data_IF_482575380660
#
_entry.id   IF_482575380660
#
_cell.length_a   1.000
_cell.length_b   1.000
_cell.length_c   1.000
_cell.angle_alpha   90.00
_cell.angle_beta   90.00
_cell.angle_gamma   90.00
#
_symmetry.space_group_name_H-M   'P 1'
#
loop_
_entity.id
_entity.type
_entity.pdbx_description
1 polymer ?
#
# COMPACT_ATOMS: atom_id res chain seq x y z
N UNK A 1 4.60 9.72 12.52
CA UNK A 1 4.33 9.67 10.61
C UNK A 1 4.49 8.23 10.53
N UNK A 2 3.67 7.26 9.86
CA UNK A 2 4.25 6.23 9.25
C UNK A 2 3.98 6.49 8.12
N UNK A 3 5.22 5.32 7.24
CA UNK A 3 6.42 5.47 6.43
C UNK A 3 6.44 4.12 5.86
N UNK A 4 6.67 3.87 4.68
CA UNK A 4 6.49 2.84 3.94
C UNK A 4 7.78 2.74 3.37
N UNK A 5 8.65 3.31 3.88
CA UNK A 5 10.62 3.99 3.28
C UNK A 5 11.46 2.72 3.05
N UNK A 6 10.97 2.19 4.15
CA UNK A 6 12.23 1.06 5.05
C UNK A 6 11.66 -0.25 3.93
N UNK A 7 10.91 -0.37 3.60
CA UNK A 7 9.80 -1.56 2.72
C UNK A 7 9.91 -0.97 1.39
N UNK A 8 10.03 -0.09 0.83
CA UNK A 8 10.26 0.29 -0.58
C UNK A 8 11.20 0.13 -0.89
N UNK A 9 12.28 0.37 0.23
CA UNK A 9 14.32 0.36 -0.09
C UNK A 9 14.64 -1.18 -0.53
N UNK A 10 13.75 -2.01 0.41
CA UNK A 10 13.92 -3.50 0.39
C UNK A 10 13.39 -4.28 -0.60
N UNK A 11 12.44 -3.69 -1.23
CA UNK A 11 11.93 -3.77 -2.20
C UNK A 11 12.86 -3.38 -3.35
N UNK A 12 13.08 -2.48 -3.73
CA UNK A 12 14.10 -2.05 -4.67
C UNK A 12 15.31 -2.46 -4.42
N UNK A 13 16.32 -2.87 -3.41
CA UNK A 13 17.51 -4.23 -3.78
C UNK A 13 17.47 -4.92 -3.89
N UNK A 14 15.67 -6.02 -3.97
CA UNK A 14 15.82 -7.28 -4.59
C UNK A 14 15.31 -7.03 -6.44
N UNK A 15 15.03 -5.70 -6.23
CA UNK A 15 14.75 -5.99 -7.67
C UNK A 15 16.28 -6.03 -8.65
N UNK A 16 16.36 -4.08 -8.04
CA UNK A 16 17.66 -3.76 -8.51
C UNK A 16 18.65 -3.78 -7.78
N UNK A 17 19.78 -4.19 -7.20
CA UNK A 17 20.25 -4.17 -6.28
C UNK A 17 21.52 -2.88 -6.57
N UNK A 18 22.04 -2.76 -7.74
CA UNK A 18 22.72 -1.73 -7.80
C UNK A 18 22.01 0.12 -7.72
N UNK A 19 20.77 0.16 -7.95
CA UNK A 19 20.06 1.27 -7.75
C UNK A 19 19.67 2.28 -6.65
N UNK A 20 20.26 3.23 -6.40
CA UNK A 20 19.60 3.93 -5.79
C UNK A 20 18.31 4.81 -5.79
N UNK A 21 17.35 5.30 -4.77
CA UNK A 21 16.44 5.87 -4.52
C UNK A 21 16.47 7.62 -3.91
N UNK A 22 15.86 8.24 -4.67
CA UNK A 22 16.21 10.04 -3.79
C UNK A 22 15.36 10.14 -2.80
N UNK A 23 15.62 10.96 -2.15
CA UNK A 23 14.82 11.71 -1.29
C UNK A 23 13.33 12.05 -1.50
N UNK A 24 13.14 12.55 -2.97
CA UNK A 24 11.63 12.86 -3.46
C UNK A 24 10.72 11.71 -4.22
N UNK A 25 11.62 10.81 -5.05
CA UNK A 25 11.25 9.49 -5.44
C UNK A 25 10.79 8.87 -4.06
N UNK A 26 10.87 8.73 -2.95
CA UNK A 26 11.19 8.07 -1.53
C UNK A 26 9.55 8.42 -1.58
N UNK A 27 9.40 9.69 -1.20
CA UNK A 27 8.73 10.70 -0.65
C UNK A 27 6.96 9.99 -1.76
N UNK A 28 7.19 10.17 -2.63
CA UNK A 28 6.57 9.49 -4.35
C UNK A 28 5.72 8.44 -3.96
N UNK A 29 6.40 7.72 -3.33
CA UNK A 29 6.59 5.95 -3.61
C UNK A 29 5.73 5.66 -2.23
N UNK A 30 6.20 6.62 -1.14
CA UNK A 30 5.40 6.45 -0.11
C UNK A 30 3.77 6.66 -0.42
N UNK A 31 3.54 8.22 -0.30
CA UNK A 31 2.18 8.71 -0.65
C UNK A 31 1.54 7.94 -2.21
N UNK A 32 2.30 7.13 -3.27
CA UNK A 32 1.16 5.84 -4.15
C UNK A 32 1.00 4.70 -3.26
N UNK A 33 1.70 4.29 -2.36
CA UNK A 33 1.79 3.09 -1.47
C UNK A 33 0.14 3.47 0.08
N UNK A 34 0.19 4.56 0.12
CA UNK A 34 -0.77 5.26 1.26
C UNK A 34 -1.96 5.51 0.22
N UNK A 35 -2.10 5.66 -0.80
CA UNK A 35 -3.11 6.08 -1.82
C UNK A 35 -3.59 5.23 -2.21
N UNK A 36 -3.24 3.65 -2.73
CA UNK A 36 -3.44 3.13 -3.33
C UNK A 36 -3.86 1.77 -1.78
N UNK A 37 -3.53 1.63 -1.07
CA UNK A 37 -4.06 1.09 0.38
C UNK A 37 -5.39 1.87 0.84
N UNK A 38 -5.91 3.41 0.52
CA UNK A 38 -6.93 3.85 1.03
C UNK A 38 -8.17 3.48 0.39
N UNK A 39 -7.52 3.55 -1.23
CA UNK A 39 -8.78 3.26 -2.35
C UNK A 39 -9.07 1.39 -2.27
N UNK A 40 -7.90 0.72 -2.02
CA UNK A 40 -8.14 -0.71 -1.50
C UNK A 40 -9.11 -0.98 0.03
N UNK A 41 -8.84 -0.08 0.86
CA UNK A 41 -8.85 -0.19 2.02
C UNK A 41 -11.02 -0.11 1.95
N UNK A 42 -10.98 1.23 1.40
CA UNK A 42 -12.17 1.86 1.46
C UNK A 42 -13.45 1.00 0.47
N UNK A 43 -12.80 0.53 -0.50
CA UNK A 43 -13.83 -0.55 -1.54
C UNK A 43 -13.79 -2.13 -0.50
N UNK A 44 -13.15 -2.40 -0.24
CA UNK A 44 -13.31 -3.56 0.98
C UNK A 44 -14.01 -3.43 1.50
N UNK A 45 -14.42 -2.20 2.33
CA UNK A 45 -15.36 -1.82 3.38
C UNK A 45 -16.79 -1.20 3.08
N UNK A 46 -17.02 -0.99 2.01
CA UNK A 46 -17.88 -1.29 1.11
C UNK A 46 -18.69 -1.98 0.61
N UNK A 47 -17.63 -3.39 -0.05
CA UNK A 47 -18.13 -5.02 0.20
C UNK A 47 -18.81 -5.47 1.43
N UNK A 48 -17.66 -5.35 2.63
CA UNK A 48 -17.98 -5.79 3.78
C UNK A 48 -19.59 -5.09 4.06
N UNK A 49 -19.84 -3.91 4.19
CA UNK A 49 -21.05 -3.18 4.22
C UNK A 49 -22.18 -3.90 3.45
N UNK A 50 -22.07 -4.01 2.09
CA UNK A 50 -23.02 -4.61 1.10
C UNK A 50 -23.45 -5.90 1.13
N UNK A 51 -22.32 -6.67 2.00
CA UNK A 51 -22.79 -7.53 2.19
C UNK A 51 -23.32 -7.72 4.14
N UNK A 52 -23.34 -7.06 4.45
CA UNK A 52 -23.99 -7.31 6.04
C UNK A 52 -22.78 -8.19 6.97
N UNK A 53 -21.47 -7.77 6.90
CA UNK A 53 -20.35 -8.55 7.46
C UNK A 53 -19.64 -7.19 8.25
N UNK A 54 -19.47 -7.56 9.21
CA UNK A 54 -18.66 -6.72 10.43
C UNK A 54 -17.69 -7.02 10.16
N UNK A 55 -16.88 -7.63 9.82
CA UNK A 55 -15.35 -8.10 9.37
C UNK A 55 -15.41 -8.15 7.76
N UNK A 56 -13.89 -7.40 7.54
CA UNK A 56 -13.29 -7.56 6.14
C UNK A 56 -11.84 -8.64 6.37
N UNK A 57 -12.66 -9.64 5.07
CA UNK A 57 -11.83 -10.86 5.12
C UNK A 57 -10.73 -10.70 3.34
N UNK A 58 -10.12 -11.83 3.25
CA UNK A 58 -9.23 -11.41 2.51
C UNK A 58 -10.38 -11.50 0.86
N UNK A 59 -11.47 -12.25 0.97
CA UNK A 59 -12.55 -12.08 -0.15
C UNK A 59 -12.76 -10.80 -0.07
N UNK A 60 -13.12 -9.47 0.49
CA UNK A 60 -13.58 -8.01 -0.08
C UNK A 60 -12.18 -7.11 -0.45
N UNK A 61 -10.79 -7.81 -0.43
CA UNK A 61 -9.51 -7.72 -0.73
C UNK A 61 -9.84 -7.92 -2.53
N UNK A 62 -9.71 -9.15 -2.88
CA UNK A 62 -9.61 -9.92 -3.84
C UNK A 62 -10.21 -9.36 -4.64
#
# INVERSE_FOLDING_TARGET
RESYAIYIYKVLKQVHPDTGISSKAMSIMNSFVNDLFERIASEASRLAHYNRRSTITSREVQ
#
